data_IF_004031918522
#
_entry.id   IF_004031918522
#
_cell.length_a   1.000
_cell.length_b   1.000
_cell.length_c   1.000
_cell.angle_alpha   90.00
_cell.angle_beta   90.00
_cell.angle_gamma   90.00
#
_symmetry.space_group_name_H-M   'P 1'
#
loop_
_entity.id
_entity.type
_entity.pdbx_description
1 polymer ?
#
# COMPACT_ATOMS: atom_id res chain seq x y z
N UNK A 1 12.34 6.76 11.93
CA UNK A 1 10.85 5.83 12.55
C UNK A 1 10.23 5.21 11.42
N UNK A 2 9.86 3.99 12.04
CA UNK A 2 9.73 2.86 10.65
C UNK A 2 8.09 2.71 11.15
N UNK A 3 7.21 2.30 9.90
CA UNK A 3 6.04 1.94 9.70
C UNK A 3 5.98 0.57 9.65
N UNK A 4 5.40 -0.34 9.78
CA UNK A 4 4.72 -1.18 9.64
C UNK A 4 3.48 -1.13 8.83
N UNK A 5 2.59 -1.74 8.07
CA UNK A 5 1.78 -2.02 7.15
C UNK A 5 1.27 -0.96 6.78
N UNK A 6 2.69 -0.04 5.94
CA UNK A 6 2.52 1.07 5.72
C UNK A 6 1.63 1.49 4.31
N UNK A 7 1.17 0.26 3.10
CA UNK A 7 0.54 0.15 2.23
C UNK A 7 -0.75 0.47 3.08
N UNK A 8 -1.62 0.06 4.17
CA UNK A 8 -2.82 -0.30 4.39
C UNK A 8 -3.39 1.48 4.74
N UNK A 9 -2.59 2.45 5.40
CA UNK A 9 -3.42 3.84 5.84
C UNK A 9 -3.26 4.18 4.73
N UNK A 10 -4.21 5.41 4.31
CA UNK A 10 -4.76 6.80 3.67
C UNK A 10 -3.23 7.72 3.77
N UNK A 11 -2.91 8.15 2.84
CA UNK A 11 -1.76 9.05 3.67
C UNK A 11 -1.95 10.22 4.38
N UNK A 12 -3.34 10.87 4.73
CA UNK A 12 -3.42 11.93 5.55
C UNK A 12 -3.40 11.09 6.83
N UNK A 13 -3.64 10.18 7.10
CA UNK A 13 -3.54 9.21 8.02
C UNK A 13 -2.46 9.22 8.73
N UNK A 14 -1.24 8.85 7.86
CA UNK A 14 0.10 9.00 8.31
C UNK A 14 0.89 10.13 8.44
N UNK A 15 -0.05 11.41 7.73
CA UNK A 15 0.81 12.64 8.03
C UNK A 15 0.94 13.29 9.74
N UNK A 16 -0.16 12.78 10.38
CA UNK A 16 -0.14 13.29 11.79
C UNK A 16 0.97 12.21 12.34
N UNK A 17 1.28 11.06 12.20
CA UNK A 17 2.31 10.77 12.75
C UNK A 17 3.46 11.17 12.39
N UNK A 18 4.01 12.02 11.26
CA UNK A 18 4.95 12.65 10.66
C UNK A 18 5.33 14.12 11.42
N UNK A 19 4.07 14.58 11.17
CA UNK A 19 3.86 15.68 12.03
C UNK A 19 4.48 16.08 13.57
N UNK A 20 4.11 15.17 14.21
CA UNK A 20 4.08 14.50 15.67
C UNK A 20 5.53 14.69 16.09
N UNK A 21 6.08 13.40 15.51
CA UNK A 21 7.08 12.97 15.43
C UNK A 21 8.65 13.78 15.16
N UNK A 22 8.34 14.20 13.70
CA UNK A 22 9.14 15.15 12.79
C UNK A 22 10.71 14.41 12.88
N UNK A 23 10.18 12.79 12.14
CA UNK A 23 11.42 12.13 11.87
C UNK A 23 11.95 12.37 10.85
N UNK A 24 13.53 12.15 11.22
CA UNK A 24 14.72 13.08 10.19
C UNK A 24 14.64 11.66 9.04
N UNK A 25 14.63 10.18 9.36
CA UNK A 25 14.35 9.33 8.19
C UNK A 25 13.41 8.55 8.33
N UNK A 26 12.79 7.88 7.19
CA UNK A 26 11.46 6.84 7.78
C UNK A 26 11.97 5.58 6.69
N UNK A 27 11.21 4.41 7.50
CA UNK A 27 11.44 3.17 6.52
C UNK A 27 9.78 2.63 6.90
N UNK A 28 9.76 2.56 5.75
CA UNK A 28 8.20 2.48 5.11
C UNK A 28 7.98 0.61 4.61
N UNK A 29 7.58 -0.21 5.67
CA UNK A 29 7.34 -1.49 5.68
C UNK A 29 5.52 -2.01 5.28
N UNK A 30 6.05 -2.50 4.39
CA UNK A 30 4.38 -3.25 4.02
C UNK A 30 4.31 -3.60 2.34
N UNK A 31 3.00 -3.98 1.75
CA UNK A 31 2.83 -4.41 0.44
C UNK A 31 1.53 -3.94 -0.15
N UNK A 32 2.20 -3.24 -1.30
CA UNK A 32 0.94 -2.30 -1.79
C UNK A 32 0.05 -3.80 -2.93
N UNK A 33 0.47 -4.78 -2.85
CA UNK A 33 -0.20 -5.78 -3.53
C UNK A 33 -1.22 -6.08 -2.37
N UNK A 34 -1.26 -6.00 -1.25
CA UNK A 34 -2.14 -6.45 -0.40
C UNK A 34 -3.24 -5.62 -0.03
N UNK A 35 -4.04 -5.54 1.23
CA UNK A 35 -5.14 -4.84 1.27
C UNK A 35 -4.55 -3.72 1.49
N UNK A 36 -5.02 -2.52 0.59
CA UNK A 36 -4.96 -0.84 0.32
C UNK A 36 -5.57 -0.48 1.19
N UNK A 37 -5.87 0.75 1.49
CA UNK A 37 -6.62 1.99 2.10
C UNK A 37 -8.33 1.84 1.89
N UNK A 38 -8.63 1.55 3.21
CA UNK A 38 -9.98 1.63 3.02
C UNK A 38 -10.57 2.86 2.91
N UNK A 39 -11.18 3.74 2.55
CA UNK A 39 -12.26 4.60 2.32
C UNK A 39 -13.74 4.29 2.10
N UNK A 40 -14.32 4.98 2.93
CA UNK A 40 -15.87 4.99 3.08
C UNK A 40 -16.17 6.54 2.59
N UNK A 41 -16.14 6.84 1.34
CA UNK A 41 -16.75 7.92 0.81
C UNK A 41 -18.51 7.90 0.64
N UNK A 42 -19.27 8.72 0.91
CA UNK A 42 -20.87 8.83 0.16
C UNK A 42 -20.61 9.12 -1.02
N UNK A 43 -19.36 9.68 -1.71
CA UNK A 43 -19.22 9.92 -3.10
C UNK A 43 -18.34 9.05 -3.37
N UNK A 44 -17.65 7.87 -2.95
CA UNK A 44 -16.72 6.72 -3.65
C UNK A 44 -17.61 5.89 -4.36
N UNK A 45 -17.24 5.92 -5.49
CA UNK A 45 -17.87 5.09 -6.79
C UNK A 45 -18.44 3.87 -6.08
N UNK A 46 -19.83 3.80 -6.93
CA UNK A 46 -20.15 2.32 -7.46
C UNK A 46 -19.36 2.36 -8.75
N UNK A 47 -18.93 0.87 -8.57
CA UNK A 47 -18.18 0.55 -10.21
C UNK A 47 -18.70 0.39 -11.58
N UNK A 48 -18.72 1.23 -12.10
CA UNK A 48 -18.93 2.05 -13.54
C UNK A 48 -20.02 3.59 -13.73
N UNK A 49 -19.65 4.15 -12.65
CA UNK A 49 -20.44 5.02 -12.57
C UNK A 49 -19.43 6.52 -12.79
N UNK A 50 -19.72 7.52 -13.43
CA UNK A 50 -18.60 8.63 -13.53
C UNK A 50 -18.77 9.29 -12.16
N UNK A 51 -17.56 9.55 -11.58
CA UNK A 51 -17.24 9.86 -10.16
C UNK A 51 -17.32 11.84 -10.26
N UNK A 52 -18.13 12.13 -9.22
CA UNK A 52 -18.60 13.03 -8.63
C UNK A 52 -17.26 13.82 -8.19
N UNK A 53 -16.56 13.00 -7.31
CA UNK A 53 -15.37 13.23 -6.91
C UNK A 53 -13.90 12.43 -7.53
N UNK A 54 -13.27 13.97 -8.21
CA UNK A 54 -12.18 14.12 -8.89
C UNK A 54 -11.20 13.49 -7.73
N UNK A 55 -10.92 13.70 -6.71
CA UNK A 55 -10.20 13.23 -5.60
C UNK A 55 -10.38 11.91 -5.26
N UNK A 56 -11.52 10.81 -5.76
CA UNK A 56 -11.49 9.68 -5.14
C UNK A 56 -9.98 8.64 -4.82
N UNK A 57 -9.62 8.50 -6.17
CA UNK A 57 -8.71 7.64 -6.43
C UNK A 57 -7.10 8.17 -5.61
N UNK A 58 -6.95 9.45 -5.06
CA UNK A 58 -5.60 10.20 -4.29
C UNK A 58 -6.38 9.89 -3.10
N UNK A 59 -7.49 9.73 -2.70
CA UNK A 59 -8.06 9.20 -1.06
C UNK A 59 -7.93 7.74 -1.04
N UNK A 60 -7.68 7.01 -2.22
CA UNK A 60 -7.53 5.79 -1.84
C UNK A 60 -6.07 4.93 -1.78
N UNK A 61 -5.11 5.84 -2.05
CA UNK A 61 -3.51 5.75 -1.92
C UNK A 61 -3.28 5.69 -0.39
N UNK A 62 -2.15 4.66 -0.30
CA UNK A 62 -1.55 5.43 0.90
C UNK A 62 0.08 5.84 0.43
N UNK A 63 0.33 6.48 1.23
CA UNK A 63 1.67 7.42 1.16
C UNK A 63 2.88 6.30 0.47
N UNK A 64 3.24 5.30 1.18
CA UNK A 64 4.28 3.84 0.68
C UNK A 64 3.55 3.85 -0.73
N UNK A 65 2.00 3.93 -1.40
CA UNK A 65 1.76 3.48 -2.88
C UNK A 65 2.01 4.90 -3.61
N UNK A 66 1.57 6.00 -3.54
CA UNK A 66 2.29 7.55 -3.78
C UNK A 66 4.33 7.01 -4.15
N UNK A 67 4.47 6.65 -3.01
CA UNK A 67 6.33 7.13 -3.27
C UNK A 67 6.53 5.86 -4.13
N UNK A 68 6.26 4.58 -4.15
CA UNK A 68 6.71 3.59 -5.18
C UNK A 68 6.03 3.69 -6.44
N UNK A 69 5.18 4.61 -6.90
CA UNK A 69 4.27 4.59 -8.06
C UNK A 69 5.34 5.84 -8.37
N UNK A 70 5.87 6.74 -7.42
CA UNK A 70 6.64 8.10 -8.23
C UNK A 70 8.23 7.34 -8.54
N UNK A 71 8.29 6.36 -8.35
CA UNK A 71 9.74 5.63 -8.77
C UNK A 71 10.81 6.04 -7.87
N UNK A 72 10.49 5.84 -6.18
CA UNK A 72 11.30 5.78 -4.73
C UNK A 72 11.69 4.39 -4.64
N UNK A 73 12.64 3.77 -4.27
CA UNK A 73 13.32 2.16 -4.51
C UNK A 73 12.60 1.74 -3.33
N UNK A 74 12.12 0.86 -4.22
CA UNK A 74 11.83 -0.21 -2.85
C UNK A 74 12.52 -1.87 -2.93
N UNK A 75 12.69 -2.33 -1.87
CA UNK A 75 13.19 -3.27 -1.66
C UNK A 75 12.30 -4.46 -1.01
N UNK A 76 12.00 -5.65 -2.30
CA UNK A 76 11.47 -6.94 -2.01
C UNK A 76 12.25 -7.81 -1.68
N UNK A 77 11.62 -8.44 -0.43
CA UNK A 77 12.18 -9.71 0.52
C UNK A 77 11.33 -10.51 -0.67
N UNK A 78 11.92 -12.11 -0.95
CA UNK A 78 11.30 -12.73 -2.07
C UNK A 78 11.66 -13.93 -1.22
N UNK A 79 12.09 -14.22 -0.23
CA UNK A 79 12.16 -15.56 0.59
C UNK A 79 11.01 -15.30 1.27
N UNK A 80 10.24 -16.61 1.51
CA UNK A 80 8.83 -16.92 2.37
C UNK A 80 8.96 -17.90 2.97
N UNK A 81 8.24 -17.73 4.31
CA UNK A 81 8.78 -19.01 5.36
C UNK A 81 7.54 -19.14 5.86
N UNK A 82 6.47 -18.93 5.79
CA UNK A 82 5.39 -19.22 6.16
C UNK A 82 4.72 -20.45 5.57
N UNK A 83 4.24 -20.07 4.10
CA UNK A 83 3.05 -21.17 3.78
C UNK A 83 3.71 -22.21 3.02
N UNK A 84 3.29 -23.24 3.10
CA UNK A 84 4.14 -24.47 1.98
C UNK A 84 3.95 -24.16 0.64
N UNK A 85 4.48 -24.75 -0.36
CA UNK A 85 4.94 -24.19 -1.49
C UNK A 85 4.10 -24.45 -2.14
N UNK A 86 3.05 -25.03 -2.33
CA UNK A 86 1.83 -25.26 -2.91
C UNK A 86 1.22 -23.94 -3.16
N UNK A 87 0.95 -23.75 -1.45
CA UNK A 87 0.15 -22.36 -1.36
C UNK A 87 0.80 -21.43 -2.13
N UNK A 88 2.42 -20.62 -1.25
CA UNK A 88 2.75 -20.01 -1.72
C UNK A 88 3.32 -20.05 -3.49
N UNK A 89 3.37 -20.66 -4.06
CA UNK A 89 3.18 -20.52 -5.48
C UNK A 89 2.00 -20.15 -5.96
N UNK A 90 0.87 -20.18 -5.35
CA UNK A 90 -0.42 -20.08 -5.68
C UNK A 90 -0.63 -18.27 -5.92
N UNK A 91 -0.59 -17.99 -4.71
CA UNK A 91 -0.14 -16.38 -4.68
C UNK A 91 0.55 -15.67 -5.50
N UNK A 92 2.10 -16.29 -5.61
CA UNK A 92 3.33 -15.70 -5.96
C UNK A 92 3.20 -15.96 -7.68
N UNK A 93 2.53 -16.81 -8.13
CA UNK A 93 2.10 -16.49 -9.78
C UNK A 93 0.73 -15.59 -10.05
N UNK A 94 -0.15 -15.18 -9.38
CA UNK A 94 -1.02 -14.12 -9.21
C UNK A 94 -0.41 -12.67 -9.14
N UNK A 95 0.83 -12.54 -8.42
CA UNK A 95 0.63 -11.33 -7.76
C UNK A 95 2.31 -10.53 -8.23
N UNK A 96 3.36 -11.60 -7.62
CA UNK A 96 4.55 -11.14 -7.14
C UNK A 96 5.51 -11.94 -8.46
N UNK A 97 5.02 -13.03 -9.16
CA UNK A 97 6.07 -13.49 -10.52
C UNK A 97 7.61 -13.52 -9.92
N UNK A 98 7.63 -13.38 -8.98
CA UNK A 98 9.30 -13.51 -8.30
C UNK A 98 9.49 -15.69 -8.10
N UNK A 99 10.90 -15.52 -8.20
CA UNK A 99 11.42 -16.62 -8.00
C UNK A 99 11.27 -17.19 -6.24
N UNK A 100 10.63 -18.33 -6.31
CA UNK A 100 10.24 -18.51 -4.42
C UNK A 100 11.13 -19.58 -3.84
#
# INVERSE_FOLDING_TARGET
MVIDEAARPTEPEIWTVFAHYAPIGRLLIGDTRQLGPHVQSPFALKKGEENPNGFASQQGLSYMGRLESNGFSVTTLTEQNWAVPGISATYNNAFYHIPL
#
